data_IF_327800271145
#
_entry.id   IF_327800271145
#
_cell.length_a   1.000
_cell.length_b   1.000
_cell.length_c   1.000
_cell.angle_alpha   90.00
_cell.angle_beta   90.00
_cell.angle_gamma   90.00
#
_symmetry.space_group_name_H-M   'P 1'
#
loop_
_entity.id
_entity.type
_entity.pdbx_description
1 polymer ?
#
# COMPACT_ATOMS: atom_id res chain seq x y z
N UNK A 1 -0.02 12.88 -11.01
CA UNK A 1 0.79 12.22 -12.35
C UNK A 1 1.26 11.05 -12.42
N UNK A 2 2.09 10.22 -11.12
CA UNK A 2 2.12 9.09 -11.24
C UNK A 2 1.17 8.14 -10.97
N UNK A 3 0.25 8.53 -10.43
CA UNK A 3 -0.97 7.68 -10.63
C UNK A 3 -1.75 7.73 -11.83
N UNK A 4 -1.98 9.07 -12.70
CA UNK A 4 -2.31 8.96 -13.69
C UNK A 4 -1.63 7.98 -14.70
N UNK A 5 -0.48 8.12 -14.85
CA UNK A 5 0.66 7.45 -15.69
C UNK A 5 0.62 6.12 -15.65
N UNK A 6 -0.19 5.60 -14.14
CA UNK A 6 -0.02 4.21 -13.74
C UNK A 6 -1.11 3.30 -14.18
N UNK A 7 -2.27 3.82 -14.03
CA UNK A 7 -3.87 4.20 -14.55
C UNK A 7 -3.70 3.80 -16.42
N UNK A 8 -3.15 5.00 -16.76
CA UNK A 8 -2.80 4.58 -18.29
C UNK A 8 -2.15 3.50 -18.43
N UNK A 9 -1.18 3.05 -17.96
CA UNK A 9 -0.29 1.99 -18.23
C UNK A 9 -1.03 0.49 -18.48
N UNK A 10 -1.92 0.68 -17.49
CA UNK A 10 -2.61 -0.64 -17.23
C UNK A 10 -3.93 -0.79 -18.12
N UNK A 11 -4.29 0.53 -18.43
CA UNK A 11 -5.64 0.87 -19.48
C UNK A 11 -5.52 0.35 -21.10
N UNK A 12 -3.99 1.07 -21.35
CA UNK A 12 -3.48 0.52 -22.41
C UNK A 12 -2.88 -0.57 -22.77
N UNK A 13 -2.69 -1.44 -21.30
CA UNK A 13 -1.69 -3.10 -21.59
C UNK A 13 -0.49 -3.18 -21.40
N UNK A 14 -0.09 -1.31 -21.28
CA UNK A 14 1.61 -1.41 -21.78
C UNK A 14 2.57 -1.94 -20.54
N UNK A 15 1.81 -2.21 -19.50
CA UNK A 15 2.43 -3.45 -18.42
C UNK A 15 1.82 -4.09 -17.16
N UNK A 16 2.23 -5.13 -17.08
CA UNK A 16 1.43 -6.04 -16.05
C UNK A 16 1.70 -5.64 -14.63
N UNK A 17 2.81 -4.77 -14.29
CA UNK A 17 3.01 -4.56 -13.40
C UNK A 17 3.82 -3.17 -12.74
N UNK A 18 3.64 -2.72 -11.91
CA UNK A 18 4.24 -0.97 -11.50
C UNK A 18 4.32 -1.29 -9.99
N UNK A 19 5.71 -1.03 -9.41
CA UNK A 19 5.93 -0.30 -8.43
C UNK A 19 6.61 1.00 -7.96
N UNK A 20 5.47 1.58 -6.91
CA UNK A 20 6.19 2.90 -6.61
C UNK A 20 6.52 3.21 -5.84
N UNK A 21 8.03 3.80 -5.62
CA UNK A 21 8.38 4.06 -4.51
C UNK A 21 8.24 5.28 -3.58
N UNK A 22 7.26 5.04 -2.24
CA UNK A 22 7.03 6.49 -2.37
C UNK A 22 7.75 6.75 -1.03
N UNK A 23 8.46 7.93 -0.86
CA UNK A 23 9.67 7.99 -0.28
C UNK A 23 10.88 7.20 0.53
N UNK A 24 11.47 7.69 0.89
CA UNK A 24 13.24 7.33 1.22
C UNK A 24 14.10 8.09 2.13
N UNK A 25 14.97 7.18 3.18
CA UNK A 25 15.49 7.99 3.86
C UNK A 25 16.20 9.32 3.80
N UNK A 26 16.21 9.82 2.50
CA UNK A 26 16.82 10.84 1.73
C UNK A 26 15.50 11.95 0.80
N UNK A 27 14.23 11.35 0.96
CA UNK A 27 13.07 12.12 0.61
C UNK A 27 13.30 13.40 1.32
N UNK A 28 13.08 15.03 0.39
CA UNK A 28 13.17 16.49 0.96
C UNK A 28 11.55 16.07 1.47
N UNK A 29 12.14 17.68 2.04
CA UNK A 29 10.55 17.99 2.65
C UNK A 29 9.24 17.67 1.92
N UNK A 30 8.17 17.43 2.44
CA UNK A 30 6.77 17.40 1.54
C UNK A 30 6.20 19.07 1.38
N UNK A 31 6.17 18.97 -0.16
CA UNK A 31 5.42 20.52 -0.74
C UNK A 31 4.65 20.05 -0.63
N UNK A 32 3.10 20.75 0.60
CA UNK A 32 1.77 20.71 0.68
C UNK A 32 1.05 21.66 -0.71
N UNK A 33 -0.12 21.48 -1.21
CA UNK A 33 -0.82 22.36 -1.46
C UNK A 33 -1.17 23.98 -1.34
N UNK A 34 -0.99 23.71 -0.25
CA UNK A 34 -1.29 25.19 0.78
C UNK A 34 -0.19 26.31 0.70
N UNK A 35 1.27 25.49 0.30
CA UNK A 35 2.44 26.08 0.27
C UNK A 35 2.96 26.16 1.10
N UNK A 36 3.06 25.04 2.58
CA UNK A 36 3.64 25.28 3.38
C UNK A 36 4.87 23.58 3.29
N UNK A 37 5.91 23.70 3.90
CA UNK A 37 6.36 22.79 3.45
C UNK A 37 6.79 21.97 5.07
N UNK A 38 6.73 20.93 5.03
CA UNK A 38 7.11 19.75 6.29
C UNK A 38 8.40 19.11 6.17
N UNK A 39 9.10 19.09 7.49
CA UNK A 39 10.36 18.27 7.20
C UNK A 39 10.65 17.15 6.63
N UNK A 40 11.37 16.90 6.12
CA UNK A 40 11.99 15.48 5.38
C UNK A 40 10.86 14.05 6.12
N UNK A 41 10.26 13.22 5.94
CA UNK A 41 9.72 11.99 6.25
C UNK A 41 10.66 11.76 7.39
N UNK A 42 12.06 10.86 6.57
CA UNK A 42 12.63 9.72 7.57
C UNK A 42 12.83 11.17 8.78
N UNK A 43 13.39 12.09 9.21
CA UNK A 43 13.35 12.56 10.52
C UNK A 43 12.47 12.58 11.58
N UNK A 44 11.18 13.01 11.01
CA UNK A 44 9.96 13.17 11.61
C UNK A 44 9.78 11.86 11.88
N UNK A 45 9.40 10.71 11.17
CA UNK A 45 9.14 9.13 11.55
C UNK A 45 9.76 8.82 12.93
N UNK A 46 11.40 9.56 12.98
CA UNK A 46 11.51 9.27 14.59
C UNK A 46 11.01 10.46 15.14
N UNK A 47 9.85 10.03 15.89
CA UNK A 47 9.23 10.71 16.55
C UNK A 47 9.50 11.34 18.24
N UNK A 48 10.07 10.03 18.61
CA UNK A 48 10.81 10.22 20.49
C UNK A 48 9.16 10.82 20.63
N UNK A 49 7.67 10.58 20.35
CA UNK A 49 6.28 10.96 20.96
C UNK A 49 6.11 12.47 21.07
N UNK A 50 6.81 12.93 20.11
CA UNK A 50 7.01 14.40 19.85
C UNK A 50 5.79 14.41 19.00
N UNK A 51 4.78 15.65 19.72
CA UNK A 51 3.10 15.91 19.63
C UNK A 51 3.23 16.99 18.03
N UNK A 52 4.51 17.53 17.43
CA UNK A 52 4.43 18.41 16.71
C UNK A 52 4.59 17.77 15.33
N UNK A 53 5.74 16.67 15.36
CA UNK A 53 6.45 15.70 14.65
C UNK A 53 4.86 14.46 14.59
N UNK A 54 4.39 13.79 15.24
CA UNK A 54 3.00 13.31 15.24
C UNK A 54 2.01 14.27 14.07
N UNK A 55 1.89 15.30 14.54
CA UNK A 55 0.50 16.16 13.78
C UNK A 55 1.67 16.65 11.96
N UNK A 56 2.87 16.47 11.61
CA UNK A 56 3.69 16.63 10.71
C UNK A 56 3.44 15.48 10.21
N UNK A 57 3.40 14.25 10.59
CA UNK A 57 3.70 12.43 10.10
C UNK A 57 1.86 12.55 9.78
N UNK A 58 1.17 12.92 10.52
CA UNK A 58 -0.45 12.70 9.94
C UNK A 58 -0.61 13.72 8.82
N UNK A 59 -0.49 14.67 8.74
CA UNK A 59 -0.76 15.47 7.48
C UNK A 59 0.06 15.08 6.32
N UNK A 60 1.04 14.28 5.98
CA UNK A 60 1.53 13.99 5.06
C UNK A 60 0.79 12.63 5.01
N UNK A 61 0.77 11.61 5.98
CA UNK A 61 -0.03 10.47 5.89
C UNK A 61 -1.73 10.48 5.12
N UNK A 62 -2.05 11.23 5.56
CA UNK A 62 -3.58 11.91 5.11
C UNK A 62 -3.90 12.07 3.55
N UNK A 63 -2.88 12.97 3.44
CA UNK A 63 -2.41 13.09 1.62
C UNK A 63 -2.31 12.03 0.64
N UNK A 64 -1.35 10.95 1.15
CA UNK A 64 -0.57 10.19 0.59
C UNK A 64 -2.29 9.44 0.54
N UNK A 65 -2.98 9.28 1.81
CA UNK A 65 -4.16 8.30 1.31
C UNK A 65 -5.43 9.18 0.54
N UNK A 66 -5.24 10.28 0.78
CA UNK A 66 -6.29 10.99 -0.40
C UNK A 66 -5.81 10.74 -1.64
N UNK A 67 -4.04 10.85 -2.32
CA UNK A 67 -3.79 9.96 -3.33
C UNK A 67 -4.04 8.73 -3.86
N UNK A 68 -4.12 7.58 -2.40
CA UNK A 68 -4.72 6.07 -2.98
C UNK A 68 -5.94 6.51 -3.52
N UNK A 69 -6.73 7.17 -2.63
CA UNK A 69 -7.88 7.09 -2.94
C UNK A 69 -8.48 7.28 -4.34
N UNK A 70 -7.84 8.73 -4.42
CA UNK A 70 -7.67 8.67 -6.05
C UNK A 70 -7.70 7.76 -6.67
N UNK A 71 -6.18 7.33 -6.68
CA UNK A 71 -5.89 6.30 -8.09
C UNK A 71 -7.26 5.11 -7.91
N UNK A 72 -7.76 4.60 -6.44
CA UNK A 72 -8.62 3.51 -6.74
C UNK A 72 -9.98 4.24 -7.17
N UNK A 73 -10.30 5.25 -7.00
CA UNK A 73 -10.87 5.86 -8.07
C UNK A 73 -11.27 5.59 -9.51
N UNK A 74 -9.91 5.93 -9.95
CA UNK A 74 -9.56 5.99 -11.33
C UNK A 74 -9.18 4.68 -11.45
N UNK A 75 -9.14 3.68 -10.89
CA UNK A 75 -8.99 2.73 -11.52
C UNK A 75 -9.97 1.80 -11.52
N UNK A 76 -10.76 2.29 -10.80
CA UNK A 76 -12.90 1.58 -10.82
C UNK A 76 -13.69 2.50 -11.97
N UNK A 77 -13.21 4.05 -12.02
CA UNK A 77 -13.81 4.62 -13.15
C UNK A 77 -13.57 4.18 -14.85
N UNK A 78 -12.85 3.32 -15.33
CA UNK A 78 -12.32 2.91 -15.85
C UNK A 78 -12.82 1.19 -16.43
N UNK A 79 -13.60 1.30 -17.23
CA UNK A 79 -15.47 0.12 -17.62
C UNK A 79 -14.01 -0.51 -18.79
N UNK A 80 -14.26 -1.53 -18.36
CA UNK A 80 -13.48 -3.34 -18.76
C UNK A 80 -14.94 -4.08 -18.89
N UNK A 81 -14.77 -5.08 -20.34
CA UNK A 81 -15.81 -6.03 -20.41
C UNK A 81 -16.60 -6.79 -19.35
N UNK A 82 -15.72 -7.36 -18.25
CA UNK A 82 -15.67 -7.92 -17.29
C UNK A 82 -16.20 -7.51 -15.87
N UNK A 83 -16.33 -6.15 -15.82
CA UNK A 83 -16.13 -5.16 -15.10
C UNK A 83 -15.44 -3.55 -15.08
N UNK A 84 -14.88 -3.21 -13.24
CA UNK A 84 -13.51 -2.10 -14.17
C UNK A 84 -12.42 -2.77 -14.00
N UNK A 85 -11.32 -1.63 -14.57
CA UNK A 85 -9.69 -1.95 -14.41
C UNK A 85 -9.22 -2.43 -12.74
N UNK A 86 -10.37 -1.42 -11.98
CA UNK A 86 -9.98 -2.07 -10.35
C UNK A 86 -10.20 -3.35 -10.05
N UNK A 87 -11.20 -4.22 -10.47
CA UNK A 87 -11.86 -5.64 -10.36
C UNK A 87 -10.36 -6.52 -10.83
N UNK A 88 -9.67 -6.26 -11.95
CA UNK A 88 -8.48 -6.75 -12.48
C UNK A 88 -7.12 -6.26 -12.28
N UNK A 89 -7.03 -5.37 -11.70
CA UNK A 89 -5.81 -4.86 -11.23
C UNK A 89 -5.81 -4.93 -9.03
N UNK A 90 -4.63 -6.05 -8.55
CA UNK A 90 -4.16 -5.41 -7.28
C UNK A 90 -3.29 -4.58 -6.62
N UNK A 91 -3.56 -3.74 -6.27
CA UNK A 91 -3.07 -2.89 -5.55
C UNK A 91 -3.03 -3.02 -3.90
N UNK A 92 -1.55 -3.07 -3.79
CA UNK A 92 -0.71 -3.35 -2.93
C UNK A 92 -0.57 -1.83 -2.28
N UNK A 93 -0.97 -1.56 -0.99
CA UNK A 93 -0.13 -0.55 -0.73
C UNK A 93 0.71 -0.07 0.75
N UNK A 94 1.14 0.14 1.17
CA UNK A 94 1.73 -0.04 2.88
C UNK A 94 3.39 -0.08 3.23
N UNK A 95 3.90 -0.47 4.34
CA UNK A 95 5.18 -0.14 4.60
C UNK A 95 5.86 -1.38 5.33
N UNK A 96 6.90 -1.30 5.67
CA UNK A 96 8.02 -2.59 6.40
C UNK A 96 7.59 -2.19 7.60
N UNK A 97 7.34 -1.36 7.95
CA UNK A 97 7.33 -1.01 9.77
C UNK A 97 6.40 -0.66 10.19
N UNK A 98 5.89 -1.54 11.31
CA UNK A 98 4.49 -0.94 12.22
C UNK A 98 4.69 0.14 13.10
N UNK A 99 6.12 0.16 13.70
CA UNK A 99 6.02 1.67 14.16
C UNK A 99 7.74 2.14 13.55
N UNK A 100 7.54 3.10 13.09
CA UNK A 100 8.64 3.71 12.34
C UNK A 100 9.68 4.31 13.08
N UNK A 101 9.69 4.40 14.27
CA UNK A 101 10.13 5.76 15.65
C UNK A 101 11.12 4.48 16.15
N UNK A 102 10.49 3.01 16.65
CA UNK A 102 11.53 2.35 17.22
C UNK A 102 11.52 1.15 16.44
N UNK A 103 11.37 1.41 14.94
CA UNK A 103 12.03 0.65 13.31
C UNK A 103 10.89 -1.04 13.57
N UNK A 104 10.35 -1.37 14.38
CA UNK A 104 9.35 -2.40 14.81
C UNK A 104 8.90 -3.03 13.21
N UNK A 105 9.31 -4.34 12.99
CA UNK A 105 8.53 -5.05 11.83
C UNK A 105 7.58 -5.95 11.94
N UNK A 106 7.01 -5.52 12.90
CA UNK A 106 5.71 -6.16 13.43
C UNK A 106 4.66 -5.60 13.29
N UNK A 107 3.32 -6.17 12.53
CA UNK A 107 1.89 -5.54 12.78
C UNK A 107 1.90 -4.67 11.61
N UNK A 108 2.57 -4.92 10.61
CA UNK A 108 2.90 -3.88 9.13
C UNK A 108 1.13 -3.17 8.66
N UNK A 109 0.97 -1.98 8.63
CA UNK A 109 -0.17 -1.32 8.47
C UNK A 109 -0.24 -1.87 6.76
N UNK A 110 -0.96 -2.51 5.98
CA UNK A 110 -1.08 -3.13 5.00
C UNK A 110 -2.59 -3.14 4.09
N UNK A 111 -2.32 -2.18 2.80
CA UNK A 111 -3.80 -1.95 2.33
C UNK A 111 -3.50 -3.07 1.13
N UNK A 112 -4.57 -3.72 1.11
CA UNK A 112 -4.96 -4.28 -0.58
C UNK A 112 -6.47 -4.34 -0.91
N UNK A 113 -5.88 -3.70 -2.18
CA UNK A 113 -7.52 -3.34 -2.75
C UNK A 113 -7.81 -4.08 -4.45
N UNK A 114 -8.45 -3.91 -4.91
CA UNK A 114 -8.79 -4.47 -5.88
C UNK A 114 -8.73 -6.03 -6.37
N UNK A 115 -8.08 -6.84 -7.68
CA UNK A 115 -8.03 -7.65 -8.18
C UNK A 115 -9.14 -8.85 -7.41
N UNK A 116 -10.50 -8.76 -7.46
CA UNK A 116 -11.02 -9.79 -7.35
C UNK A 116 -11.35 -10.11 -5.42
N UNK A 117 -10.43 -9.76 -4.64
CA UNK A 117 -10.79 -10.48 -3.24
C UNK A 117 -12.09 -9.85 -3.00
N UNK A 118 -12.46 -9.99 -1.78
CA UNK A 118 -13.51 -9.65 -0.49
C UNK A 118 -12.76 -8.57 -0.07
N UNK A 119 -13.39 -7.55 -0.46
CA UNK A 119 -13.11 -5.88 0.10
C UNK A 119 -14.01 -5.87 1.28
N UNK A 120 -13.57 -4.39 1.83
CA UNK A 120 -14.29 -4.36 3.26
C UNK A 120 -13.91 -4.33 4.37
N UNK A 121 -13.12 -4.88 4.84
CA UNK A 121 -13.26 -5.89 6.28
C UNK A 121 -11.69 -5.27 6.76
N UNK A 122 -11.30 -5.28 7.82
CA UNK A 122 -10.25 -5.16 8.38
C UNK A 122 -9.69 -6.46 9.26
N UNK A 123 -8.85 -7.16 8.64
CA UNK A 123 -8.28 -8.28 9.30
C UNK A 123 -7.16 -7.91 10.13
N UNK A 124 -7.80 -8.16 11.34
CA UNK A 124 -6.54 -8.47 12.64
C UNK A 124 -5.84 -9.34 13.22
N UNK A 125 -4.31 -9.35 12.97
CA UNK A 125 -3.47 -10.56 13.12
C UNK A 125 -3.12 -10.27 14.72
N UNK A 126 -2.80 -11.22 15.23
CA UNK A 126 -1.82 -11.00 16.72
C UNK A 126 -0.77 -10.58 16.57
N UNK A 127 -0.47 -9.62 17.40
CA UNK A 127 0.94 -9.07 17.86
C UNK A 127 1.79 -10.23 18.38
N UNK A 128 1.37 -11.16 18.59
CA UNK A 128 2.35 -11.92 19.50
C UNK A 128 2.72 -13.48 18.83
N UNK A 129 1.80 -13.63 17.75
CA UNK A 129 1.57 -14.65 16.92
C UNK A 129 1.48 -14.34 15.54
N UNK A 130 1.77 -13.65 14.93
CA UNK A 130 1.10 -12.98 13.66
C UNK A 130 1.63 -13.81 13.07
N UNK A 131 0.89 -13.63 11.28
CA UNK A 131 0.98 -14.57 9.87
C UNK A 131 2.26 -13.73 9.69
N UNK A 132 3.61 -14.36 8.62
CA UNK A 132 3.76 -13.56 7.84
C UNK A 132 3.38 -12.90 6.26
N UNK A 133 3.84 -11.55 6.36
CA UNK A 133 3.30 -11.24 5.22
C UNK A 133 3.36 -11.51 3.80
N UNK A 134 4.47 -12.64 3.69
CA UNK A 134 4.78 -13.13 2.51
C UNK A 134 3.58 -14.68 2.50
N UNK A 135 2.31 -14.76 3.22
CA UNK A 135 1.35 -15.05 2.96
C UNK A 135 0.56 -14.36 2.17
N UNK A 136 0.39 -13.05 2.12
CA UNK A 136 -0.53 -12.34 1.51
C UNK A 136 0.06 -12.15 -0.26
N UNK A 137 1.50 -12.34 0.14
CA UNK A 137 2.38 -12.22 -1.47
C UNK A 137 1.76 -13.61 -2.41
N UNK A 138 1.76 -14.48 -1.38
CA UNK A 138 1.74 -15.78 -2.19
C UNK A 138 0.14 -16.10 -2.21
N UNK A 139 -0.70 -15.53 -1.69
CA UNK A 139 -2.58 -15.31 -1.78
C UNK A 139 -2.59 -14.47 -3.05
N UNK A 140 -1.97 -13.69 -3.74
CA UNK A 140 -1.72 -12.61 -4.71
C UNK A 140 -0.95 -13.29 -6.15
N UNK A 141 -0.13 -14.37 -5.66
CA UNK A 141 0.44 -15.27 -6.81
C UNK A 141 -0.55 -16.08 -6.96
N UNK A 142 -0.90 -16.88 -6.54
CA UNK A 142 -2.02 -17.80 -7.01
C UNK A 142 -3.40 -17.16 -7.41
N UNK A 143 -3.82 -15.80 -7.05
CA UNK A 143 -4.87 -14.99 -8.33
C UNK A 143 -4.31 -14.69 -9.48
N UNK A 144 -2.78 -14.69 -9.39
CA UNK A 144 -2.85 -14.41 -11.04
C UNK A 144 -2.02 -15.66 -11.67
N UNK A 145 -2.44 -16.64 -11.38
CA UNK A 145 -2.57 -18.25 -11.52
C UNK A 145 -0.96 -18.67 -11.57
N UNK A 146 -0.44 -17.92 -11.01
CA UNK A 146 0.98 -18.84 -10.61
C UNK A 146 0.93 -19.70 -8.88
N UNK A 147 1.12 -20.68 -9.78
CA UNK A 147 0.74 -21.86 -8.23
C UNK A 147 2.52 -22.41 -7.91
N UNK A 148 2.93 -21.88 -7.26
CA UNK A 148 3.65 -21.98 -6.35
C UNK A 148 3.87 -22.36 -5.00
N UNK A 149 4.38 -23.21 -4.56
CA UNK A 149 4.12 -23.51 -3.56
C UNK A 149 4.49 -22.51 -1.89
N UNK A 150 5.19 -21.59 -2.09
CA UNK A 150 5.75 -20.99 -1.12
C UNK A 150 6.59 -20.07 -1.40
N UNK A 151 6.13 -18.81 -1.32
CA UNK A 151 7.27 -17.31 -1.40
C UNK A 151 7.94 -16.69 -0.10
N UNK A 152 9.11 -16.99 -0.21
CA UNK A 152 9.88 -16.07 0.59
C UNK A 152 9.69 -17.19 2.80
N UNK A 153 9.39 -16.30 2.90
CA UNK A 153 9.10 -17.48 4.52
C UNK A 153 7.54 -17.49 4.95
N UNK A 154 6.73 -17.64 3.63
CA UNK A 154 5.34 -17.75 3.73
C UNK A 154 5.31 -19.49 4.34
N UNK A 155 4.02 -19.66 5.08
CA UNK A 155 3.92 -21.18 5.83
C UNK A 155 2.41 -21.11 5.13
N UNK A 156 1.63 -20.41 4.17
CA UNK A 156 0.29 -20.90 3.02
C UNK A 156 -0.35 -19.53 2.72
N UNK A 157 -1.36 -19.63 1.96
CA UNK A 157 -2.08 -18.77 1.40
C UNK A 157 -2.61 -17.45 2.83
N UNK A 158 -2.54 -16.70 2.43
CA UNK A 158 -3.52 -15.73 3.96
C UNK A 158 -4.73 -15.75 4.23
N UNK A 159 -5.78 -16.43 5.13
CA UNK A 159 -7.06 -16.38 5.08
C UNK A 159 -8.12 -15.54 5.33
N UNK A 160 -8.93 -15.61 4.62
CA UNK A 160 -9.99 -14.40 4.80
C UNK A 160 -10.02 -13.41 3.83
N UNK A 161 -9.02 -13.53 2.65
CA UNK A 161 -8.94 -13.04 1.40
C UNK A 161 -10.06 -13.16 0.60
N UNK A 162 -11.11 -14.31 0.60
CA UNK A 162 -12.06 -14.93 -0.39
C UNK A 162 -13.28 -15.14 0.44
#
# INVERSE_FOLDING_TARGET
MMNDMSRLAFQTDSTRVITLFLGSVRTPGVHLADGRTIGGYHNISHHGKDEKKLKQLAEIEVGQMELLGELLEDLKDVEEPDGTLLDRTMVLYGCHMGDANIHNNKNLPIILAGGGFRHGQHLAFSQHNNSPLANLYLSMLHNIGLETDRFASSTGTLTGLV
#
